data_IF_776282747478
#
_entry.id   IF_776282747478
#
_cell.length_a   1.000
_cell.length_b   1.000
_cell.length_c   1.000
_cell.angle_alpha   90.00
_cell.angle_beta   90.00
_cell.angle_gamma   90.00
#
_symmetry.space_group_name_H-M   'P 1'
#
loop_
_entity.id
_entity.type
_entity.pdbx_description
1 polymer ?
#
# COMPACT_ATOMS: atom_id res chain seq x y z
N UNK A 1 40.00 -4.40 -8.12
CA UNK A 1 39.48 -4.40 -9.21
C UNK A 1 38.28 -5.34 -8.80
N UNK A 2 37.09 -4.25 -8.74
CA UNK A 2 35.45 -4.77 -8.73
C UNK A 2 35.43 -5.24 -9.81
N UNK A 3 34.78 -6.16 -10.59
CA UNK A 3 34.42 -6.96 -11.74
C UNK A 3 33.10 -5.98 -11.80
N UNK A 4 32.88 -4.83 -12.67
CA UNK A 4 30.55 -4.42 -13.05
C UNK A 4 30.96 -4.90 -14.19
N UNK A 5 29.88 -5.77 -14.42
CA UNK A 5 28.95 -6.27 -15.62
C UNK A 5 27.60 -5.81 -15.38
N UNK A 6 27.21 -5.21 -17.11
CA UNK A 6 26.27 -5.03 -17.44
C UNK A 6 25.00 -5.87 -17.84
N UNK A 7 23.88 -5.92 -17.87
CA UNK A 7 23.31 -6.80 -18.11
C UNK A 7 21.92 -6.37 -19.13
N UNK A 8 21.46 -6.34 -20.44
CA UNK A 8 20.18 -5.96 -21.03
C UNK A 8 18.89 -6.81 -21.08
N UNK A 9 17.85 -6.87 -21.54
CA UNK A 9 16.94 -7.29 -21.77
C UNK A 9 16.88 -8.06 -22.79
N UNK A 10 17.54 -7.64 -23.57
CA UNK A 10 17.80 -7.99 -25.28
C UNK A 10 18.65 -8.97 -25.67
N UNK A 11 19.77 -8.63 -24.53
CA UNK A 11 20.91 -9.89 -24.82
C UNK A 11 21.07 -11.14 -25.01
N UNK A 12 20.45 -11.65 -23.58
CA UNK A 12 20.18 -12.67 -22.76
C UNK A 12 19.09 -12.42 -21.57
N UNK A 13 17.51 -13.39 -22.45
CA UNK A 13 16.33 -12.80 -21.24
C UNK A 13 16.16 -13.78 -20.14
N UNK A 14 16.73 -14.83 -20.48
CA UNK A 14 16.82 -15.82 -19.13
C UNK A 14 17.83 -15.66 -18.39
N UNK A 15 19.37 -14.95 -18.77
CA UNK A 15 19.97 -14.68 -17.66
C UNK A 15 19.45 -13.51 -16.90
N UNK A 16 18.95 -12.17 -17.50
CA UNK A 16 18.56 -11.52 -17.50
C UNK A 16 17.08 -11.68 -15.66
N UNK A 17 16.19 -12.23 -16.62
CA UNK A 17 15.37 -12.47 -15.69
C UNK A 17 15.56 -13.68 -14.71
N UNK A 18 16.83 -14.56 -14.31
CA UNK A 18 17.59 -15.00 -12.98
C UNK A 18 18.31 -13.85 -12.30
N UNK A 19 18.95 -12.68 -13.09
CA UNK A 19 19.22 -12.06 -12.15
C UNK A 19 18.14 -10.98 -11.73
N UNK A 20 16.66 -10.65 -11.93
CA UNK A 20 16.01 -9.99 -11.25
C UNK A 20 15.27 -10.66 -10.17
N UNK A 21 15.07 -11.95 -10.00
CA UNK A 21 14.91 -12.50 -9.31
C UNK A 21 16.01 -13.48 -8.12
N UNK A 22 16.89 -12.99 -8.56
CA UNK A 22 18.24 -13.36 -7.48
C UNK A 22 18.54 -13.45 -6.08
N UNK A 23 17.63 -12.67 -5.40
CA UNK A 23 17.70 -12.49 -3.86
C UNK A 23 18.98 -12.55 -3.47
N UNK A 24 19.94 -11.70 -4.34
CA UNK A 24 21.59 -11.29 -3.83
C UNK A 24 22.11 -12.84 -4.13
N UNK A 25 21.62 -13.71 -4.57
CA UNK A 25 22.73 -15.44 -5.00
C UNK A 25 23.77 -14.63 -5.99
N UNK A 26 23.67 -14.01 -6.60
CA UNK A 26 24.25 -13.80 -7.70
C UNK A 26 25.27 -12.56 -7.74
N UNK A 27 24.90 -11.70 -6.59
CA UNK A 27 26.18 -10.89 -6.17
C UNK A 27 25.05 -10.05 -6.16
N UNK A 28 25.65 -8.59 -5.95
CA UNK A 28 24.99 -7.11 -5.77
C UNK A 28 24.66 -5.93 -6.87
N UNK A 29 23.59 -6.07 -6.63
CA UNK A 29 22.94 -4.78 -7.54
C UNK A 29 23.44 -3.41 -7.54
N UNK A 30 24.53 -2.72 -8.21
CA UNK A 30 24.72 -1.05 -8.04
C UNK A 30 24.35 -0.66 -8.51
N UNK A 31 23.79 -0.80 -9.59
CA UNK A 31 22.75 -0.01 -10.42
C UNK A 31 21.28 -0.59 -11.26
N UNK A 32 20.12 0.09 -11.83
CA UNK A 32 19.18 -0.54 -11.85
C UNK A 32 18.78 0.61 -13.47
N UNK A 33 18.28 0.02 -14.67
CA UNK A 33 18.03 1.08 -15.29
C UNK A 33 16.59 0.89 -15.70
N UNK A 34 15.42 1.68 -15.39
CA UNK A 34 14.25 0.87 -15.32
C UNK A 34 13.14 1.58 -16.71
N UNK A 35 12.04 0.52 -17.43
CA UNK A 35 11.14 1.35 -18.28
C UNK A 35 10.10 2.52 -17.43
N UNK A 36 9.99 3.37 -17.93
CA UNK A 36 8.94 4.40 -16.91
C UNK A 36 7.92 4.59 -18.00
N UNK A 37 6.21 4.81 -17.05
CA UNK A 37 5.50 5.18 -18.11
C UNK A 37 5.09 6.99 -17.70
N UNK A 38 4.23 7.26 -18.40
CA UNK A 38 3.86 8.45 -18.50
C UNK A 38 3.16 9.22 -17.19
N UNK A 39 3.21 9.83 -16.47
CA UNK A 39 2.76 10.56 -15.36
C UNK A 39 0.91 10.44 -15.54
N UNK A 40 0.11 9.52 -14.54
CA UNK A 40 -0.93 9.37 -15.09
C UNK A 40 -1.64 10.10 -13.19
N UNK A 41 -2.92 9.98 -12.84
CA UNK A 41 -4.14 10.17 -12.22
C UNK A 41 -4.69 9.34 -11.95
N UNK A 42 -4.87 8.83 -10.47
CA UNK A 42 -5.49 8.33 -9.81
C UNK A 42 -7.03 8.02 -9.17
N UNK A 43 -8.02 8.00 -8.76
CA UNK A 43 -9.12 7.92 -8.06
C UNK A 43 -8.83 6.83 -6.93
N UNK A 44 -8.55 6.88 -5.67
CA UNK A 44 -8.50 6.30 -4.93
C UNK A 44 -9.97 5.77 -3.86
N UNK A 45 -11.14 4.90 -4.42
CA UNK A 45 -11.89 4.29 -3.58
C UNK A 45 -11.84 3.54 -1.97
N UNK A 46 -11.76 3.78 -1.20
CA UNK A 46 -11.40 3.01 0.31
C UNK A 46 -13.06 2.50 0.56
N UNK A 47 -13.19 1.58 1.08
CA UNK A 47 -14.21 0.79 1.88
C UNK A 47 -14.28 0.26 2.41
N UNK A 48 -14.74 -0.08 3.61
CA UNK A 48 -14.63 -1.41 4.79
C UNK A 48 -15.49 -1.79 4.10
N UNK A 49 -15.06 -3.48 4.53
CA UNK A 49 -15.73 -4.67 3.67
C UNK A 49 -15.29 -6.02 4.54
N UNK A 50 -16.23 -6.50 4.70
CA UNK A 50 -15.85 -7.87 5.55
C UNK A 50 -15.17 -8.88 4.71
N UNK A 51 -14.36 -9.75 5.57
CA UNK A 51 -13.68 -10.58 4.94
C UNK A 51 -14.17 -11.75 4.57
N UNK A 52 -15.35 -12.14 4.72
CA UNK A 52 -15.98 -13.40 4.44
C UNK A 52 -16.73 -13.36 3.08
N UNK A 53 -17.22 -11.85 3.76
CA UNK A 53 -17.67 -11.69 1.67
C UNK A 53 -17.13 -11.07 0.70
N UNK A 54 -15.69 -9.99 1.27
CA UNK A 54 -14.96 -10.45 0.21
C UNK A 54 -14.29 -11.54 -0.94
N UNK A 55 -14.15 -12.94 0.24
CA UNK A 55 -13.61 -13.92 -0.54
C UNK A 55 -14.84 -14.15 -1.37
N UNK A 56 -16.25 -14.11 -1.26
CA UNK A 56 -17.02 -14.33 -2.03
C UNK A 56 -16.88 -13.40 -3.24
N UNK A 57 -16.71 -12.25 -3.06
CA UNK A 57 -16.87 -11.22 -4.15
C UNK A 57 -15.48 -10.81 -5.18
N UNK A 58 -14.72 -11.57 -4.53
CA UNK A 58 -13.04 -11.56 -4.88
C UNK A 58 -13.00 -11.21 -6.59
N UNK A 59 -13.72 -11.63 -7.46
CA UNK A 59 -13.37 -11.77 -8.64
C UNK A 59 -14.31 -10.33 -9.18
N UNK A 60 -15.38 -10.06 -8.91
CA UNK A 60 -16.05 -8.78 -8.99
C UNK A 60 -15.01 -7.37 -8.82
N UNK A 61 -14.58 -7.47 -7.39
CA UNK A 61 -14.00 -6.38 -7.27
C UNK A 61 -12.25 -6.27 -7.77
N UNK A 62 -11.69 -7.28 -8.33
CA UNK A 62 -10.41 -7.87 -9.16
C UNK A 62 -10.44 -7.07 -10.24
N UNK A 63 -11.79 -7.62 -10.86
CA UNK A 63 -12.23 -7.43 -12.76
C UNK A 63 -12.81 -5.51 -12.46
N UNK A 64 -13.29 -5.06 -11.47
CA UNK A 64 -14.04 -3.58 -11.26
C UNK A 64 -12.70 -2.29 -11.47
N UNK A 65 -11.81 -2.62 -11.12
CA UNK A 65 -10.11 -1.95 -10.91
C UNK A 65 -9.11 -1.86 -11.41
N UNK A 66 -8.54 -0.89 -12.25
CA UNK A 66 -6.89 -0.96 -12.81
C UNK A 66 -6.24 -1.87 -11.65
N UNK A 67 -5.99 -1.29 -10.35
CA UNK A 67 -5.95 -1.96 -9.07
C UNK A 67 -6.45 -1.43 -8.00
N UNK A 68 -6.22 -2.92 -7.16
CA UNK A 68 -7.25 -3.58 -6.05
C UNK A 68 -5.99 -4.29 -5.28
N UNK A 69 -6.62 -3.49 -3.64
CA UNK A 69 -6.18 -4.11 -3.12
C UNK A 69 -6.83 -4.37 -2.44
N UNK A 70 -6.55 -5.00 -0.82
CA UNK A 70 -7.69 -5.63 0.21
C UNK A 70 -6.56 -5.35 1.53
N UNK A 71 -7.04 -4.91 2.16
CA UNK A 71 -6.04 -5.16 3.82
C UNK A 71 -7.08 -5.51 5.03
N UNK A 72 -6.50 -7.04 5.45
CA UNK A 72 -7.04 -7.45 6.32
C UNK A 72 -6.78 -7.29 7.96
N UNK A 73 -7.73 -7.18 9.04
CA UNK A 73 -7.31 -7.23 10.25
C UNK A 73 -7.13 -8.50 10.99
N UNK A 74 -6.35 -9.54 11.32
CA UNK A 74 -6.82 -10.70 12.29
C UNK A 74 -7.26 -10.52 13.10
N UNK A 75 -7.55 -12.35 13.72
CA UNK A 75 -9.09 -12.05 14.71
C UNK A 75 -10.15 -11.17 14.42
N UNK A 76 -10.17 -11.00 12.91
CA UNK A 76 -11.65 -10.22 13.23
C UNK A 76 -12.36 -10.27 11.59
N UNK A 77 -13.46 -9.84 11.51
CA UNK A 77 -13.90 -10.15 10.10
C UNK A 77 -13.92 -9.25 9.64
N UNK A 78 -13.13 -7.80 9.40
CA UNK A 78 -13.27 -6.66 8.87
C UNK A 78 -12.24 -6.23 8.17
N UNK A 79 -12.04 -5.88 6.93
CA UNK A 79 -11.04 -5.33 6.20
C UNK A 79 -11.58 -3.78 5.40
N UNK A 80 -10.30 -3.82 4.77
CA UNK A 80 -10.82 -2.50 3.82
C UNK A 80 -10.56 -2.96 2.45
N UNK A 81 -11.60 -2.62 1.49
CA UNK A 81 -11.27 -2.46 0.35
C UNK A 81 -10.34 -1.23 -0.16
N UNK A 82 -9.55 -1.08 -1.45
CA UNK A 82 -9.10 0.01 -1.43
C UNK A 82 -9.25 -0.64 -3.76
N UNK A 83 -9.99 0.50 -4.20
CA UNK A 83 -10.34 0.50 -5.70
C UNK A 83 -9.33 1.44 -6.09
N UNK A 84 -8.56 1.49 -6.89
CA UNK A 84 -8.41 2.33 -7.43
C UNK A 84 -8.11 2.85 -9.57
N UNK A 85 -8.43 3.12 -9.47
CA UNK A 85 -8.86 3.40 -11.49
C UNK A 85 -8.16 5.15 -11.52
N UNK A 86 -7.54 4.91 -13.10
CA UNK A 86 -6.96 6.03 -13.69
C UNK A 86 -7.91 7.03 -14.44
N UNK A 87 -7.69 7.79 -14.36
CA UNK A 87 -8.73 9.27 -14.08
C UNK A 87 -7.80 9.95 -15.64
N UNK A 88 -8.79 11.03 -16.03
CA UNK A 88 -8.25 11.99 -16.73
C UNK A 88 -7.87 13.43 -15.82
N UNK A 89 -6.33 14.07 -16.20
CA UNK A 89 -6.51 15.12 -15.46
C UNK A 89 -7.73 16.16 -15.18
N UNK A 90 -8.62 16.11 -16.10
CA UNK A 90 -9.80 17.29 -15.81
C UNK A 90 -11.15 16.99 -14.61
N UNK A 91 -10.69 16.14 -14.05
CA UNK A 91 -11.72 15.46 -12.97
C UNK A 91 -10.97 16.62 -11.51
N UNK A 92 -9.85 16.78 -11.91
CA UNK A 92 -9.31 16.81 -10.52
C UNK A 92 -9.97 18.62 -9.52
N UNK A 93 -10.94 18.19 -8.76
CA UNK A 93 -11.40 18.96 -7.68
C UNK A 93 -10.50 19.42 -6.72
N UNK A 94 -9.68 20.39 -6.76
CA UNK A 94 -8.71 20.70 -5.68
C UNK A 94 -9.45 21.01 -4.49
N UNK A 95 -9.59 19.87 -3.58
CA UNK A 95 -10.05 20.41 -2.22
C UNK A 95 -8.69 20.64 -1.17
N UNK A 96 -8.83 21.85 -1.67
CA UNK A 96 -7.79 22.34 -0.06
C UNK A 96 -7.93 22.37 1.28
N UNK A 97 -7.84 21.01 1.78
CA UNK A 97 -7.58 20.46 3.47
C UNK A 97 -6.94 22.01 3.83
N UNK A 98 -7.59 22.96 4.45
CA UNK A 98 -6.86 23.72 5.61
C UNK A 98 -5.65 23.12 6.46
N UNK A 99 -4.32 24.16 6.16
CA UNK A 99 -2.39 23.59 6.69
C UNK A 99 -3.32 22.74 8.39
N UNK A 100 -3.90 23.98 8.90
CA UNK A 100 -4.20 23.32 10.41
C UNK A 100 -4.85 22.20 10.53
N UNK A 101 -5.72 21.52 9.72
CA UNK A 101 -6.19 20.37 9.56
C UNK A 101 -4.82 18.99 9.36
N UNK A 102 -3.93 19.19 8.53
CA UNK A 102 -3.32 18.71 7.91
C UNK A 102 -2.37 17.99 9.03
N UNK A 103 -2.14 19.20 9.50
CA UNK A 103 -0.97 19.31 10.98
C UNK A 103 -2.03 18.24 11.82
N UNK A 104 -2.87 18.76 11.85
CA UNK A 104 -3.75 17.99 13.06
C UNK A 104 -3.96 16.66 12.78
N UNK A 105 -4.14 15.88 11.83
CA UNK A 105 -4.19 14.96 11.04
C UNK A 105 -2.95 14.40 11.37
N UNK A 106 -2.13 14.72 10.55
CA UNK A 106 -0.90 14.00 10.86
C UNK A 106 -0.20 13.39 11.91
N UNK A 107 0.10 15.18 12.94
CA UNK A 107 0.15 14.52 14.46
C UNK A 107 -0.41 13.38 15.49
N UNK A 108 -1.89 13.38 14.92
CA UNK A 108 -2.88 12.34 15.57
C UNK A 108 -2.56 11.29 14.61
N UNK A 109 -2.19 10.84 13.56
CA UNK A 109 -2.04 9.32 12.35
C UNK A 109 -0.39 9.52 13.17
N UNK A 110 0.14 10.12 12.77
CA UNK A 110 1.96 10.08 12.81
C UNK A 110 2.52 9.55 14.01
N UNK A 111 2.38 10.12 15.14
CA UNK A 111 3.04 10.30 16.55
C UNK A 111 2.26 9.53 17.58
N UNK A 112 0.93 9.43 17.62
CA UNK A 112 0.23 8.79 18.60
C UNK A 112 -0.50 7.27 17.42
N UNK A 113 -0.55 7.21 16.88
CA UNK A 113 -1.12 6.35 16.00
C UNK A 113 0.23 5.25 15.55
N UNK A 114 1.30 5.67 15.27
CA UNK A 114 2.61 4.70 15.00
C UNK A 114 2.94 4.35 16.26
N UNK A 115 3.52 4.75 16.99
CA UNK A 115 4.30 4.48 18.54
C UNK A 115 3.78 3.96 19.06
N UNK A 116 2.23 4.06 19.32
CA UNK A 116 1.48 3.66 20.30
C UNK A 116 1.26 1.84 19.68
N UNK A 117 0.86 1.80 19.01
CA UNK A 117 0.56 0.70 17.73
C UNK A 117 1.63 -0.07 18.16
N UNK A 118 2.86 0.22 17.82
CA UNK A 118 4.10 -0.23 17.62
C UNK A 118 4.47 -0.29 19.00
N UNK A 119 4.30 0.02 20.04
CA UNK A 119 4.21 -0.59 21.22
C UNK A 119 3.85 -1.41 21.60
N UNK A 120 2.24 -0.98 21.83
CA UNK A 120 1.43 -2.23 21.49
C UNK A 120 1.58 -3.56 20.90
N UNK A 121 2.37 -3.63 20.04
CA UNK A 121 2.95 -4.72 19.37
C UNK A 121 3.63 -5.33 20.16
N UNK A 122 4.75 -4.63 20.93
CA UNK A 122 6.14 -4.87 21.49
C UNK A 122 5.63 -5.65 22.53
N UNK A 123 4.89 -4.92 23.39
CA UNK A 123 3.74 -5.96 24.27
C UNK A 123 3.20 -6.96 23.96
N UNK A 124 2.80 -7.10 22.75
CA UNK A 124 1.88 -8.47 21.82
C UNK A 124 2.77 -9.50 22.62
N UNK A 125 3.99 -9.25 22.36
CA UNK A 125 5.16 -10.35 21.93
C UNK A 125 5.09 -11.22 23.31
N UNK A 126 4.97 -10.60 24.51
CA UNK A 126 5.08 -11.12 25.90
C UNK A 126 3.58 -11.64 25.93
N UNK A 127 2.21 -11.49 25.80
CA UNK A 127 1.16 -11.44 26.12
C UNK A 127 0.12 -11.22 24.83
N UNK A 128 0.17 -12.55 24.14
CA UNK A 128 -0.43 -12.87 22.55
C UNK A 128 -2.16 -12.51 22.74
N UNK A 129 -2.39 -12.36 24.05
CA UNK A 129 -4.30 -12.10 24.22
C UNK A 129 -4.39 -10.94 23.76
N UNK A 130 -3.70 -10.00 24.01
CA UNK A 130 -3.59 -8.77 23.56
C UNK A 130 -3.35 -8.23 21.93
N UNK A 131 -3.01 -9.07 21.78
CA UNK A 131 -3.13 -8.91 19.83
C UNK A 131 -4.65 -9.01 19.28
N UNK A 132 -5.58 -9.76 19.82
CA UNK A 132 -7.22 -10.01 19.48
C UNK A 132 -7.63 -8.56 19.63
N UNK A 133 -7.55 -7.62 20.99
CA UNK A 133 -7.81 -6.43 21.05
C UNK A 133 -7.07 -5.20 20.39
N UNK A 134 -6.10 -5.34 20.09
CA UNK A 134 -5.23 -4.93 19.26
C UNK A 134 -5.82 -4.45 17.97
N UNK A 135 -6.07 -5.38 17.71
CA UNK A 135 -6.73 -5.84 16.04
C UNK A 135 -7.88 -5.09 16.12
N UNK A 136 -8.68 -5.44 16.90
CA UNK A 136 -10.07 -5.29 16.81
C UNK A 136 -10.48 -4.00 16.97
N UNK A 137 -9.34 -2.86 17.79
CA UNK A 137 -9.73 -1.55 18.01
C UNK A 137 -9.46 -0.60 17.15
N UNK A 138 -8.11 -1.50 16.61
CA UNK A 138 -7.35 -0.96 14.91
C UNK A 138 -8.27 -0.66 13.56
N UNK A 139 -9.26 -2.17 13.74
CA UNK A 139 -9.89 -2.02 12.70
C UNK A 139 -11.30 -1.27 12.49
N UNK A 140 -11.49 -0.80 13.71
CA UNK A 140 -12.63 0.06 14.31
C UNK A 140 -12.05 1.54 13.67
N UNK A 141 -10.75 1.69 13.95
CA UNK A 141 -10.43 3.20 13.64
C UNK A 141 -10.27 3.93 12.00
N UNK A 142 -9.61 2.47 11.54
CA UNK A 142 -9.06 2.69 9.73
C UNK A 142 -10.87 2.05 9.21
N UNK A 143 -11.34 1.41 9.88
CA UNK A 143 -12.79 1.41 8.93
C UNK A 143 -13.70 2.35 7.93
N UNK A 144 -13.38 3.64 8.16
CA UNK A 144 -13.53 4.73 7.28
C UNK A 144 -13.95 5.08 6.05
N UNK A 145 -14.73 5.37 5.24
CA UNK A 145 -15.03 5.39 4.17
C UNK A 145 -14.20 6.47 3.37
N UNK A 146 -12.73 6.29 2.48
CA UNK A 146 -11.75 7.08 2.43
C UNK A 146 -12.18 7.97 0.64
N UNK A 147 -12.55 8.90 -0.09
CA UNK A 147 -12.17 9.10 -1.35
C UNK A 147 -11.20 10.20 -1.33
N UNK A 148 -10.05 9.94 -2.07
CA UNK A 148 -9.28 10.25 -2.68
C UNK A 148 -8.42 10.84 -4.39
N UNK A 149 -8.54 11.74 -5.06
CA UNK A 149 -7.91 11.97 -6.12
C UNK A 149 -6.36 12.58 -5.92
N UNK A 150 -5.26 11.78 -6.77
CA UNK A 150 -4.23 12.02 -6.58
C UNK A 150 -3.01 11.94 -7.85
N UNK A 151 -2.22 12.28 -8.08
CA UNK A 151 -1.05 11.66 -8.64
C UNK A 151 -0.98 10.14 -8.44
N UNK A 152 -0.48 9.59 -9.20
CA UNK A 152 -0.22 8.25 -9.30
C UNK A 152 1.11 7.78 -8.34
N UNK A 153 2.58 8.48 -8.12
CA UNK A 153 2.92 8.47 -7.44
C UNK A 153 2.87 8.89 -5.97
N UNK A 154 1.82 9.61 -5.60
CA UNK A 154 1.37 9.95 -4.08
C UNK A 154 0.86 9.14 -3.82
N UNK A 155 -0.52 8.42 -4.73
CA UNK A 155 -1.10 7.02 -4.10
C UNK A 155 -0.73 5.78 -3.97
N UNK A 156 -0.15 5.39 -5.24
CA UNK A 156 1.00 4.23 -4.75
C UNK A 156 1.99 3.96 -3.56
N UNK A 157 2.50 5.52 -3.20
CA UNK A 157 3.23 5.51 -1.94
C UNK A 157 2.63 5.30 -0.49
N UNK A 158 2.08 4.43 -0.26
CA UNK A 158 1.43 4.33 0.91
C UNK A 158 2.63 4.42 2.18
N UNK A 159 2.22 5.07 3.90
CA UNK A 159 3.24 5.26 4.33
C UNK A 159 3.55 4.07 4.96
N UNK A 160 5.02 3.14 4.52
CA UNK A 160 5.26 2.16 5.31
C UNK A 160 6.29 2.32 6.27
#
# INVERSE_FOLDING_TARGET
NVNINEYYLDDDEDLFRCLTCSLGTFGIIISVRLQVSPLFYLELNQKPLEFHTFLNTLSIHYASSDHFRYMWYPHTNSGIAYHLNRIQPRLITNNKKSIFSRIISWFSNSLIGHHLLELLFYFSLYFPSLVRRINRIYAKLEGKTLHKIDRCDKLFNFDC
#
